data_IF_674413006819
#
_entry.id   IF_674413006819
#
_cell.length_a   1.000
_cell.length_b   1.000
_cell.length_c   1.000
_cell.angle_alpha   90.00
_cell.angle_beta   90.00
_cell.angle_gamma   90.00
#
_symmetry.space_group_name_H-M   'P 1'
#
loop_
_entity.id
_entity.type
_entity.pdbx_description
1 polymer ?
#
# COMPACT_ATOMS: atom_id res chain seq x y z
N UNK A 1 -1.62 22.45 -2.74
CA UNK A 1 -2.96 22.54 -2.30
C UNK A 1 -3.43 23.30 -3.49
N UNK A 2 -3.80 23.37 -4.90
CA UNK A 2 -4.63 24.44 -5.83
C UNK A 2 -6.09 25.04 -5.52
N UNK A 3 -7.09 24.18 -4.15
CA UNK A 3 -7.72 25.57 -3.44
C UNK A 3 -7.41 24.72 -2.23
N UNK A 4 -8.16 25.70 -1.39
CA UNK A 4 -8.56 25.20 -0.22
C UNK A 4 -8.93 23.80 0.15
N UNK A 5 -8.57 22.69 1.52
CA UNK A 5 -9.06 21.81 1.63
C UNK A 5 -8.90 20.53 0.28
N UNK A 6 -7.85 21.38 -1.42
CA UNK A 6 -7.82 20.30 -2.42
C UNK A 6 -5.59 20.16 -2.18
N UNK A 7 -5.70 18.90 -2.08
CA UNK A 7 -4.26 18.25 -2.03
C UNK A 7 -4.24 17.60 -3.00
N UNK A 8 -2.78 17.65 -3.96
CA UNK A 8 -2.43 16.89 -5.19
C UNK A 8 -1.39 16.39 -5.02
N UNK A 9 -0.43 15.00 -5.18
CA UNK A 9 0.49 14.32 -4.92
C UNK A 9 0.47 13.60 -6.65
N UNK A 10 1.68 13.62 -6.62
CA UNK A 10 2.70 13.12 -7.61
C UNK A 10 3.46 12.14 -7.25
N UNK A 11 3.71 10.74 -7.42
CA UNK A 11 4.83 9.69 -7.35
C UNK A 11 5.25 9.13 -8.17
N UNK A 12 6.19 8.53 -8.20
CA UNK A 12 7.50 7.46 -8.96
C UNK A 12 8.29 6.57 -8.09
N UNK A 13 7.77 5.44 -8.28
CA UNK A 13 8.56 4.42 -7.47
C UNK A 13 9.61 4.00 -9.28
N UNK A 14 10.67 3.92 -8.96
CA UNK A 14 11.80 3.64 -10.05
C UNK A 14 12.87 2.40 -9.16
N UNK A 15 12.59 0.85 -9.69
CA UNK A 15 13.70 -0.26 -9.70
C UNK A 15 14.54 0.25 -10.61
N UNK A 16 16.16 0.01 -9.99
CA UNK A 16 16.83 0.33 -10.83
C UNK A 16 18.40 -0.33 -9.96
N UNK A 17 19.21 -1.15 -10.63
CA UNK A 17 20.18 -1.94 -10.54
C UNK A 17 20.70 -3.52 -10.09
N UNK A 18 21.27 -3.49 -9.83
CA UNK A 18 21.42 -4.66 -8.97
C UNK A 18 22.27 -5.81 -9.96
N UNK A 19 22.90 -6.44 -8.94
CA UNK A 19 23.72 -7.93 -10.18
C UNK A 19 25.00 -7.06 -11.11
N UNK A 20 24.83 -7.99 -12.31
CA UNK A 20 25.78 -6.94 -13.43
C UNK A 20 25.14 -6.07 -14.05
N UNK A 21 24.00 -5.30 -13.60
CA UNK A 21 23.30 -4.61 -14.45
C UNK A 21 23.65 -3.64 -13.96
N UNK A 22 24.77 -2.97 -12.90
CA UNK A 22 25.50 -1.97 -12.63
C UNK A 22 24.57 -1.25 -11.37
N UNK A 23 24.40 0.27 -11.14
CA UNK A 23 23.48 0.81 -10.63
C UNK A 23 24.54 2.11 -9.96
N UNK A 24 25.99 2.13 -10.07
CA UNK A 24 26.83 2.79 -9.46
C UNK A 24 26.86 4.53 -9.72
N UNK A 25 25.83 4.21 -10.45
CA UNK A 25 25.82 6.47 -11.52
C UNK A 25 24.96 6.88 -11.13
N UNK A 26 24.59 7.68 -10.17
CA UNK A 26 23.76 8.69 -9.56
C UNK A 26 22.91 9.68 -10.84
N UNK A 27 23.70 9.62 -11.89
CA UNK A 27 23.42 10.62 -13.00
C UNK A 27 22.63 9.30 -14.05
N UNK A 28 22.39 8.00 -13.54
CA UNK A 28 21.69 7.09 -14.82
C UNK A 28 20.65 7.19 -14.18
N UNK A 29 20.59 7.02 -12.25
CA UNK A 29 19.34 6.77 -11.71
C UNK A 29 18.52 8.39 -12.01
N UNK A 30 19.10 9.30 -11.76
CA UNK A 30 18.29 10.59 -12.26
C UNK A 30 17.39 10.87 -13.79
N UNK A 31 18.47 10.12 -15.15
CA UNK A 31 18.27 10.23 -15.96
C UNK A 31 16.33 9.10 -16.18
N UNK A 32 16.83 8.13 -15.50
CA UNK A 32 15.63 7.36 -15.34
C UNK A 32 14.30 8.05 -14.54
N UNK A 33 14.61 8.73 -13.53
CA UNK A 33 13.41 9.42 -12.97
C UNK A 33 12.93 10.16 -14.04
N UNK A 34 13.42 11.18 -14.76
CA UNK A 34 13.12 12.24 -15.57
C UNK A 34 12.88 12.17 -16.87
N UNK A 35 13.21 11.04 -17.58
CA UNK A 35 13.02 10.52 -18.78
C UNK A 35 12.56 9.04 -18.67
N UNK A 36 11.70 8.84 -18.23
CA UNK A 36 11.53 7.42 -18.05
C UNK A 36 10.99 6.52 -19.37
N UNK A 37 9.80 7.18 -20.38
CA UNK A 37 10.24 6.50 -21.59
C UNK A 37 11.52 5.74 -22.63
N UNK A 38 12.28 6.28 -22.31
CA UNK A 38 13.58 6.23 -22.75
C UNK A 38 14.41 4.81 -21.83
N UNK A 39 14.22 4.58 -20.93
CA UNK A 39 14.94 3.39 -20.09
C UNK A 39 13.94 2.33 -19.72
N UNK A 40 12.48 2.52 -19.96
CA UNK A 40 11.67 1.67 -19.53
C UNK A 40 11.96 -0.24 -20.63
N UNK A 41 11.79 -0.86 -19.95
CA UNK A 41 12.46 -2.42 -20.58
C UNK A 41 12.27 -2.88 -21.69
N UNK A 42 11.50 -2.27 -22.47
CA UNK A 42 10.84 -2.34 -24.39
C UNK A 42 12.23 -2.27 -24.87
N UNK A 43 12.85 -1.65 -24.95
CA UNK A 43 14.28 -1.50 -26.16
C UNK A 43 15.26 -2.62 -25.95
N UNK A 44 15.14 -3.64 -26.33
CA UNK A 44 16.35 -4.23 -26.39
C UNK A 44 17.55 -4.06 -26.64
N UNK A 45 18.27 -2.84 -26.89
CA UNK A 45 19.38 -2.13 -26.85
C UNK A 45 19.87 -1.97 -26.00
N UNK A 46 18.77 -1.10 -24.58
CA UNK A 46 19.10 -0.99 -23.40
C UNK A 46 18.92 -1.72 -22.00
N UNK A 47 18.77 -3.05 -22.23
CA UNK A 47 18.58 -3.95 -21.46
C UNK A 47 19.46 -4.49 -19.88
N UNK A 48 20.91 -3.34 -20.20
CA UNK A 48 21.40 -3.40 -18.97
C UNK A 48 21.39 -1.64 -18.18
N UNK A 49 20.48 -0.58 -18.68
CA UNK A 49 19.86 0.54 -18.25
C UNK A 49 18.34 0.63 -17.95
N UNK A 50 18.09 -0.54 -18.65
CA UNK A 50 16.49 -0.89 -18.29
C UNK A 50 15.85 -0.79 -17.05
N UNK A 51 14.93 0.10 -16.29
CA UNK A 51 14.16 -0.25 -15.35
C UNK A 51 12.70 -0.37 -15.48
N UNK A 52 12.39 -0.54 -13.84
CA UNK A 52 11.13 -0.99 -13.66
C UNK A 52 10.52 -0.01 -13.11
N UNK A 53 9.20 0.67 -13.29
CA UNK A 53 8.66 1.84 -13.02
C UNK A 53 7.25 1.81 -12.37
N UNK A 54 6.68 2.60 -11.67
CA UNK A 54 5.15 2.93 -11.20
C UNK A 54 5.38 4.70 -11.01
N UNK A 55 4.33 5.02 -11.71
CA UNK A 55 3.96 6.39 -11.23
C UNK A 55 2.22 6.66 -10.97
N UNK A 56 2.22 7.55 -10.00
CA UNK A 56 0.57 7.96 -9.97
C UNK A 56 0.33 9.39 -9.84
N UNK A 57 -0.84 9.47 -9.92
CA UNK A 57 -1.29 10.78 -9.60
C UNK A 57 -2.56 10.31 -7.93
N UNK A 58 -2.42 11.64 -7.13
CA UNK A 58 -3.00 11.36 -6.14
C UNK A 58 -3.77 12.71 -6.05
N UNK A 59 -5.56 12.97 -5.58
CA UNK A 59 -6.21 13.75 -5.37
C UNK A 59 -7.03 13.70 -3.38
N UNK A 60 -6.65 14.22 -3.20
CA UNK A 60 -7.87 14.22 -1.67
C UNK A 60 -8.51 15.83 -1.75
N UNK A 61 -9.90 15.43 -1.74
CA UNK A 61 -10.49 17.00 -0.66
C UNK A 61 -11.33 16.77 0.14
N UNK A 62 -11.18 17.71 1.06
CA UNK A 62 -11.91 17.36 2.13
C UNK A 62 -13.12 18.42 2.34
N UNK A 63 -13.99 17.78 2.57
CA UNK A 63 -15.21 18.59 2.64
C UNK A 63 -15.83 18.89 4.32
N UNK A 64 -16.04 20.73 4.75
CA UNK A 64 -16.00 20.65 6.03
C UNK A 64 -17.13 20.62 5.96
N UNK A 65 -18.23 19.93 7.15
CA UNK A 65 -19.42 20.11 7.55
C UNK A 65 -20.13 20.08 9.18
N UNK A 66 -20.86 19.52 8.63
CA UNK A 66 -21.53 19.12 10.73
C UNK A 66 -20.90 17.43 10.29
N UNK A 67 -20.92 16.57 9.44
CA UNK A 67 -20.15 15.33 9.74
C UNK A 67 -18.74 16.05 8.69
N UNK A 68 -18.01 15.83 8.86
CA UNK A 68 -16.53 16.20 8.27
C UNK A 68 -16.47 15.14 7.51
N UNK A 69 -15.84 14.73 6.16
CA UNK A 69 -14.99 13.94 5.65
C UNK A 69 -14.31 14.09 4.19
N UNK A 70 -13.71 12.95 4.04
CA UNK A 70 -12.70 13.38 3.01
C UNK A 70 -13.09 12.38 1.72
N UNK A 71 -12.77 12.67 0.63
CA UNK A 71 -12.99 12.02 -0.59
C UNK A 71 -11.36 11.89 -1.67
N UNK A 72 -10.97 10.86 -1.49
CA UNK A 72 -9.37 10.56 -2.07
C UNK A 72 -9.43 9.59 -3.40
N UNK A 73 -8.68 9.63 -4.43
CA UNK A 73 -8.36 9.27 -5.52
C UNK A 73 -6.84 9.25 -5.76
N UNK A 74 -6.60 7.71 -6.45
CA UNK A 74 -5.02 7.68 -7.04
C UNK A 74 -5.53 7.05 -8.62
N UNK A 75 -4.75 7.41 -9.34
CA UNK A 75 -4.90 6.65 -10.75
C UNK A 75 -3.26 6.77 -11.01
N UNK A 76 -2.76 5.20 -11.17
CA UNK A 76 -1.44 4.92 -11.24
C UNK A 76 -0.96 4.09 -12.62
N UNK A 77 -0.56 3.61 -13.16
CA UNK A 77 0.32 2.87 -14.11
C UNK A 77 1.98 2.66 -13.45
N UNK A 78 2.25 0.96 -14.39
CA UNK A 78 3.29 0.73 -14.21
C UNK A 78 4.07 1.38 -15.32
N UNK A 79 3.28 1.21 -16.93
CA UNK A 79 4.13 1.53 -18.14
C UNK A 79 3.78 3.00 -18.54
N UNK A 80 4.71 3.28 -19.27
CA UNK A 80 4.27 4.90 -19.94
C UNK A 80 3.40 4.21 -21.37
N UNK A 81 2.53 5.01 -21.53
CA UNK A 81 1.43 4.80 -22.52
C UNK A 81 2.39 5.39 -23.85
N UNK A 82 2.68 5.20 -25.24
CA UNK A 82 2.57 5.17 -26.35
C UNK A 82 4.30 6.30 -26.17
N UNK A 83 4.98 5.66 -25.51
CA UNK A 83 6.19 6.23 -25.21
C UNK A 83 6.58 8.15 -24.43
N UNK A 84 4.92 8.00 -24.13
CA UNK A 84 5.32 9.78 -23.38
C UNK A 84 5.10 9.45 -22.14
N UNK A 85 6.21 9.89 -21.60
CA UNK A 85 6.27 10.03 -20.14
C UNK A 85 5.36 10.50 -19.27
N UNK A 86 4.10 11.39 -19.64
CA UNK A 86 2.79 11.83 -19.03
C UNK A 86 1.75 10.79 -19.15
N UNK A 87 1.81 9.81 -19.98
CA UNK A 87 0.80 8.88 -20.15
C UNK A 87 0.49 7.58 -19.64
N UNK A 88 0.11 7.28 -18.57
CA UNK A 88 0.23 6.56 -17.61
C UNK A 88 -0.70 5.01 -18.32
N UNK A 89 0.17 3.71 -18.47
CA UNK A 89 -0.41 2.63 -19.17
C UNK A 89 -0.29 1.84 -18.28
N UNK A 90 -1.22 0.31 -18.35
CA UNK A 90 -1.12 -0.97 -17.63
C UNK A 90 -1.46 0.14 -15.82
N UNK A 91 -2.98 0.33 -16.30
CA UNK A 91 -3.47 1.67 -15.30
C UNK A 91 -4.20 0.76 -13.25
N UNK A 92 -3.92 1.47 -13.00
CA UNK A 92 -5.06 1.43 -11.93
C UNK A 92 -5.38 2.10 -11.37
N UNK A 93 -6.94 2.27 -10.85
CA UNK A 93 -7.67 3.45 -10.40
C UNK A 93 -7.88 2.81 -8.42
N UNK A 94 -7.32 3.57 -7.90
CA UNK A 94 -7.94 3.45 -6.24
C UNK A 94 -8.86 4.75 -5.98
N UNK A 95 -9.91 4.89 -5.06
CA UNK A 95 -10.59 5.61 -4.52
C UNK A 95 -11.02 5.08 -3.59
N UNK A 96 -11.40 6.27 -2.51
CA UNK A 96 -11.66 5.83 -0.99
C UNK A 96 -12.48 7.30 -0.77
N UNK A 97 -13.45 6.46 0.84
CA UNK A 97 -13.84 7.82 1.51
C UNK A 97 -14.14 7.76 2.83
N UNK A 98 -13.29 8.66 3.66
CA UNK A 98 -12.93 8.98 4.90
C UNK A 98 -13.80 10.02 5.71
N UNK A 99 -14.75 8.98 7.14
CA UNK A 99 -15.43 9.96 8.17
C UNK A 99 -14.34 10.11 9.18
N UNK A 100 -13.38 11.19 9.49
CA UNK A 100 -13.02 11.15 10.74
C UNK A 100 -13.35 10.79 12.06
N UNK A 101 -14.79 11.69 11.93
CA UNK A 101 -15.40 11.44 13.12
C UNK A 101 -17.19 11.58 12.50
N UNK A 102 -17.53 10.05 12.67
CA UNK A 102 -19.20 9.46 12.73
C UNK A 102 -20.01 9.52 13.63
N UNK A 103 -20.28 10.59 14.52
CA UNK A 103 -20.75 10.97 16.08
C UNK A 103 -19.68 11.36 16.63
N UNK A 104 -19.46 11.18 17.81
CA UNK A 104 -17.79 11.42 19.11
C UNK A 104 -17.40 10.68 18.97
N UNK A 105 -17.57 9.14 18.43
CA UNK A 105 -16.09 7.86 18.66
C UNK A 105 -16.03 6.93 17.58
N UNK A 106 -16.43 7.59 16.74
CA UNK A 106 -16.14 6.33 15.41
C UNK A 106 -15.80 6.62 14.16
N UNK A 107 -15.11 6.21 13.49
CA UNK A 107 -14.53 6.80 11.85
C UNK A 107 -14.73 5.63 10.86
N UNK A 108 -15.11 6.20 10.03
CA UNK A 108 -15.55 5.09 8.96
C UNK A 108 -14.76 5.13 7.85
N UNK A 109 -13.98 4.42 6.97
CA UNK A 109 -13.54 4.36 5.73
C UNK A 109 -14.10 3.34 4.42
N UNK A 110 -14.17 3.50 3.28
CA UNK A 110 -14.95 2.91 2.74
C UNK A 110 -13.78 3.14 1.46
N UNK A 111 -13.52 1.85 0.88
CA UNK A 111 -12.24 2.10 -0.33
C UNK A 111 -12.81 1.21 -1.44
N UNK A 112 -12.19 1.51 -2.46
CA UNK A 112 -12.18 0.48 -3.54
C UNK A 112 -11.29 0.51 -4.52
N UNK A 113 -10.67 -0.22 -5.68
CA UNK A 113 -10.27 -0.12 -6.40
C UNK A 113 -10.29 -1.00 -7.66
N UNK A 114 -9.78 -0.96 -9.15
CA UNK A 114 -9.47 -2.02 -10.06
C UNK A 114 -7.91 -1.47 -10.56
N UNK A 115 -7.62 -2.87 -10.94
CA UNK A 115 -6.25 -2.62 -11.72
C UNK A 115 -6.18 -3.43 -13.17
N UNK A 116 -5.51 -3.44 -13.85
CA UNK A 116 -5.01 -4.11 -14.95
C UNK A 116 -4.43 -5.24 -14.95
N UNK A 117 -4.08 -6.03 -15.68
CA UNK A 117 -3.07 -7.18 -15.64
C UNK A 117 -1.80 -6.75 -15.81
N UNK A 118 -0.67 -7.60 -15.61
CA UNK A 118 0.74 -7.42 -15.82
C UNK A 118 1.38 -5.87 -14.16
N UNK A 119 0.87 -5.87 -13.32
CA UNK A 119 1.50 -5.24 -12.22
C UNK A 119 2.14 -5.84 -11.61
N UNK A 120 2.94 -5.56 -10.91
CA UNK A 120 3.89 -6.35 -10.04
C UNK A 120 5.02 -6.88 -11.17
N UNK A 121 4.90 -7.32 -12.00
CA UNK A 121 5.26 -8.35 -13.11
C UNK A 121 6.75 -7.64 -13.77
N UNK A 122 7.72 -8.43 -13.81
CA UNK A 122 8.54 -8.14 -14.69
C UNK A 122 9.69 -8.97 -15.34
N UNK A 123 10.17 -8.44 -16.31
CA UNK A 123 11.00 -9.51 -17.27
C UNK A 123 12.22 -9.42 -17.09
N UNK A 124 13.10 -8.61 -16.45
CA UNK A 124 14.18 -8.58 -15.88
C UNK A 124 14.27 -8.37 -15.03
N UNK A 125 13.19 -8.27 -13.70
CA UNK A 125 13.79 -8.22 -12.15
C UNK A 125 12.54 -9.26 -12.10
N UNK A 126 12.59 -10.70 -12.08
CA UNK A 126 12.10 -11.92 -11.94
C UNK A 126 11.43 -12.08 -11.15
N UNK A 127 11.79 -11.59 -9.49
CA UNK A 127 10.92 -11.12 -8.57
C UNK A 127 9.98 -10.15 -8.25
N UNK A 128 9.89 -9.29 -9.47
CA UNK A 128 9.06 -8.32 -9.52
C UNK A 128 9.09 -7.03 -9.00
N UNK A 129 8.13 -6.06 -8.25
CA UNK A 129 7.79 -5.09 -7.69
C UNK A 129 7.78 -5.74 -6.16
N UNK A 130 8.39 -6.61 -5.79
CA UNK A 130 8.62 -7.41 -4.32
C UNK A 130 9.86 -7.06 -3.44
N UNK A 131 9.47 -7.23 -1.74
CA UNK A 131 10.53 -7.59 -1.26
C UNK A 131 10.52 -9.04 -0.12
N UNK A 132 11.43 -9.79 -0.26
CA UNK A 132 11.14 -11.47 0.48
C UNK A 132 9.83 -11.78 -0.14
N UNK A 133 9.38 -11.79 -1.35
CA UNK A 133 8.38 -12.09 -2.04
C UNK A 133 7.24 -11.45 -1.34
N UNK A 134 7.01 -10.20 -0.69
CA UNK A 134 5.67 -9.75 -0.64
C UNK A 134 6.03 -8.27 -1.53
N UNK A 135 4.84 -8.04 -1.88
CA UNK A 135 4.28 -7.31 -2.88
C UNK A 135 4.81 -5.32 -2.42
N UNK A 136 5.56 -4.67 -3.40
CA UNK A 136 5.68 -3.25 -2.47
C UNK A 136 5.02 -1.90 -2.97
N UNK A 137 3.67 -2.32 -2.51
CA UNK A 137 2.83 -1.61 -3.03
C UNK A 137 1.57 -1.65 -2.44
N UNK A 138 0.74 -2.07 -3.13
CA UNK A 138 -0.88 -1.98 -2.36
C UNK A 138 -1.16 -3.93 -2.05
N UNK A 139 -1.89 -4.12 -1.03
CA UNK A 139 -2.06 -5.15 -0.38
C UNK A 139 -2.76 -6.41 -1.43
N UNK A 140 -3.71 -5.88 -2.42
CA UNK A 140 -4.06 -6.74 -3.23
C UNK A 140 -2.75 -7.61 -4.04
N UNK A 141 -1.92 -7.29 -4.47
CA UNK A 141 -0.63 -7.49 -4.79
C UNK A 141 -0.10 -9.16 -4.76
N UNK A 142 -0.49 -9.14 -3.38
CA UNK A 142 0.31 -10.76 -3.16
C UNK A 142 -1.19 -11.89 -3.05
N UNK A 143 -2.46 -11.16 -3.43
CA UNK A 143 -3.22 -12.31 -3.30
C UNK A 143 -3.73 -13.04 -4.48
N UNK A 144 -2.56 -13.77 -5.21
CA UNK A 144 -2.48 -14.18 -6.31
C UNK A 144 -1.51 -15.05 -6.31
N UNK A 145 -1.20 -15.85 -7.29
CA UNK A 145 0.20 -16.98 -7.63
C UNK A 145 0.99 -15.92 -7.83
N UNK A 146 2.36 -16.29 -7.53
CA UNK A 146 3.83 -15.35 -7.64
C UNK A 146 3.93 -15.34 -8.74
N UNK A 147 3.86 -14.02 -9.45
CA UNK A 147 4.20 -13.79 -10.66
C UNK A 147 3.12 -13.98 -11.87
N UNK A 148 1.79 -14.51 -11.13
CA UNK A 148 0.53 -14.31 -12.04
C UNK A 148 0.47 -12.85 -12.47
N UNK A 149 0.24 -12.25 -13.67
CA UNK A 149 0.05 -10.80 -13.91
C UNK A 149 -1.25 -10.84 -13.99
N UNK A 150 -2.05 -10.72 -13.17
CA UNK A 150 -3.61 -11.00 -13.15
C UNK A 150 -4.32 -9.63 -12.82
N UNK A 151 -4.98 -8.91 -13.56
CA UNK A 151 -5.43 -7.78 -13.04
C UNK A 151 -6.83 -8.11 -12.01
N UNK A 152 -8.05 -6.91 -11.34
CA UNK A 152 -8.22 -7.77 -9.94
C UNK A 152 -9.21 -6.18 -9.73
N UNK A 153 -10.26 -6.60 -9.08
CA UNK A 153 -10.93 -5.26 -7.96
C UNK A 153 -10.64 -5.58 -6.64
N UNK A 154 -10.48 -4.74 -5.98
CA UNK A 154 -10.95 -5.06 -4.39
C UNK A 154 -11.68 -4.01 -3.74
N UNK A 155 -12.34 -4.07 -2.88
CA UNK A 155 -12.93 -3.40 -1.74
C UNK A 155 -12.56 -3.02 -0.16
N UNK A 156 -12.54 -2.41 0.31
CA UNK A 156 -12.77 -2.36 1.59
C UNK A 156 -12.98 -1.64 2.59
N UNK A 157 -13.70 -1.71 3.64
CA UNK A 157 -14.59 -1.26 4.64
C UNK A 157 -14.14 -1.21 5.98
N UNK A 158 -13.60 -0.32 6.55
CA UNK A 158 -12.99 -0.03 7.78
C UNK A 158 -13.85 1.23 8.83
N UNK A 159 -13.97 0.33 9.75
CA UNK A 159 -14.83 1.27 11.56
C UNK A 159 -14.22 1.34 12.25
N UNK A 160 -13.24 2.34 12.91
CA UNK A 160 -12.62 2.50 14.04
C UNK A 160 -13.72 3.01 15.25
N UNK A 161 -13.61 2.73 16.34
CA UNK A 161 -13.97 2.92 17.60
C UNK A 161 -13.16 2.96 18.85
N UNK A 162 -13.53 3.85 19.33
CA UNK A 162 -13.22 5.01 20.46
C UNK A 162 -13.78 4.19 21.60
N UNK A 163 -13.50 3.03 21.91
CA UNK A 163 -14.15 2.05 22.91
C UNK A 163 -14.45 2.77 24.32
N UNK A 164 -15.31 2.84 24.60
CA UNK A 164 -15.94 3.26 26.15
C UNK A 164 -15.22 2.97 27.42
N UNK A 165 -14.27 1.57 27.18
CA UNK A 165 -13.66 1.01 28.42
C UNK A 165 -11.91 1.13 28.09
N UNK A 166 -11.98 1.90 27.21
CA UNK A 166 -10.46 2.62 26.85
C UNK A 166 -9.76 1.61 25.52
N UNK A 167 -8.76 2.49 24.88
CA UNK A 167 -8.13 2.03 23.68
C UNK A 167 -9.46 2.35 23.07
N UNK A 168 -8.65 1.57 21.40
CA UNK A 168 -9.70 1.56 20.09
C UNK A 168 -10.14 -0.03 19.71
N UNK A 169 -10.95 0.07 19.00
CA UNK A 169 -11.21 -1.10 18.66
C UNK A 169 -11.51 -0.97 16.83
N UNK A 170 -10.66 -1.45 16.19
CA UNK A 170 -10.98 -1.24 14.59
C UNK A 170 -11.90 -2.61 13.98
N UNK A 171 -12.86 -2.54 13.52
CA UNK A 171 -13.11 -3.61 12.39
C UNK A 171 -12.85 -3.35 10.80
N UNK A 172 -12.53 -4.14 10.23
CA UNK A 172 -11.61 -4.39 8.62
C UNK A 172 -12.83 -5.22 8.14
N UNK A 173 -13.24 -5.14 6.66
CA UNK A 173 -13.36 -6.23 5.71
C UNK A 173 -12.81 -5.49 4.77
N UNK A 174 -12.02 -6.72 4.21
CA UNK A 174 -11.63 -6.94 2.67
C UNK A 174 -12.19 -8.19 1.63
N UNK A 175 -12.34 -7.24 0.77
CA UNK A 175 -12.99 -8.28 -0.84
C UNK A 175 -11.96 -7.81 -1.51
N UNK A 176 -11.70 -9.37 -2.09
CA UNK A 176 -11.39 -9.18 -3.77
C UNK A 176 -11.38 -10.52 -4.65
N UNK A 177 -11.41 -9.67 -6.26
CA UNK A 177 -11.76 -10.20 -7.26
C UNK A 177 -10.26 -10.44 -8.45
N UNK A 178 -9.81 -11.62 -8.71
CA UNK A 178 -8.94 -11.58 -9.63
C UNK A 178 -9.81 -12.05 -11.10
N UNK A 179 -9.14 -10.93 -11.97
CA UNK A 179 -9.88 -11.21 -13.09
C UNK A 179 -9.43 -12.56 -13.87
N UNK A 180 -10.56 -13.22 -14.74
CA UNK A 180 -10.09 -14.62 -14.94
C UNK A 180 -9.91 -14.51 -16.33
N UNK A 181 -8.74 -14.40 -16.51
CA UNK A 181 -8.04 -14.90 -17.75
C UNK A 181 -7.04 -16.26 -17.95
N UNK A 182 -6.77 -16.64 -17.16
CA UNK A 182 -5.33 -17.69 -17.13
C UNK A 182 -6.09 -19.30 -16.86
N UNK A 183 -5.06 -19.99 -16.42
CA UNK A 183 -5.43 -20.94 -15.84
C UNK A 183 -5.63 -21.34 -14.54
N UNK A 184 -5.45 -19.79 -13.68
CA UNK A 184 -5.61 -20.60 -12.45
C UNK A 184 -6.92 -20.11 -12.16
N UNK A 185 -7.87 -20.58 -11.25
CA UNK A 185 -9.58 -20.45 -10.83
C UNK A 185 -9.13 -19.80 -9.19
N UNK A 186 -8.97 -18.01 -9.38
CA UNK A 186 -9.11 -17.74 -8.74
C UNK A 186 -10.71 -17.54 -8.03
N UNK A 187 -10.67 -17.77 -6.94
CA UNK A 187 -11.77 -17.46 -5.99
C UNK A 187 -11.75 -15.92 -5.23
N UNK A 188 -12.88 -15.69 -5.21
CA UNK A 188 -13.50 -14.59 -4.49
C UNK A 188 -12.67 -14.59 -2.89
N UNK A 189 -11.49 -13.21 -2.37
CA UNK A 189 -11.21 -13.10 -0.85
C UNK A 189 -12.03 -12.54 -0.64
N UNK A 190 -12.44 -13.01 0.72
CA UNK A 190 -13.07 -12.59 2.01
C UNK A 190 -12.35 -12.51 3.40
N UNK A 191 -11.91 -11.09 3.91
CA UNK A 191 -11.32 -11.05 5.15
C UNK A 191 -12.04 -9.99 6.46
N UNK A 192 -11.86 -10.82 6.75
CA UNK A 192 -12.81 -9.77 8.44
C UNK A 192 -11.31 -9.22 9.43
N UNK A 193 -10.93 -8.24 9.77
CA UNK A 193 -10.05 -8.01 10.80
C UNK A 193 -10.33 -7.83 11.98
N UNK A 194 -10.73 -7.82 13.26
CA UNK A 194 -10.42 -7.46 14.39
C UNK A 194 -9.51 -6.81 14.98
N UNK A 195 -9.34 -5.80 15.05
CA UNK A 195 -7.81 -4.82 15.98
C UNK A 195 -8.53 -4.49 16.98
N UNK A 196 -7.35 -4.55 18.39
CA UNK A 196 -7.53 -3.90 19.76
C UNK A 196 -6.29 -3.33 20.28
N UNK A 197 -5.94 -1.95 19.66
CA UNK A 197 -5.06 -1.17 20.44
C UNK A 197 -5.88 -0.57 22.03
N UNK A 198 -4.51 -0.71 22.76
CA UNK A 198 -4.49 0.48 24.11
C UNK A 198 -3.16 1.28 24.29
N UNK A 199 -2.93 2.24 24.78
CA UNK A 199 -2.03 3.13 24.92
C UNK A 199 -1.63 2.87 26.67
N UNK A 200 -0.32 2.68 27.06
CA UNK A 200 0.06 2.17 27.98
C UNK A 200 1.63 2.35 28.76
N UNK A 201 1.62 3.10 29.31
CA UNK A 201 3.14 3.24 30.23
C UNK A 201 4.08 4.10 28.86
N UNK A 202 3.65 4.60 27.82
CA UNK A 202 4.43 5.18 26.41
C UNK A 202 4.08 4.02 25.66
N UNK A 203 4.42 3.14 25.60
CA UNK A 203 3.78 1.97 24.52
C UNK A 203 2.32 2.08 23.91
N UNK A 204 2.00 1.33 22.73
CA UNK A 204 0.66 1.02 22.28
C UNK A 204 0.93 -0.58 22.54
N UNK A 205 0.00 -1.34 23.13
CA UNK A 205 0.11 -2.94 23.00
C UNK A 205 -1.71 -2.76 22.48
N UNK A 206 -1.70 -3.93 21.74
CA UNK A 206 -2.75 -4.66 20.68
C UNK A 206 -2.63 -6.00 20.14
N UNK A 207 -3.68 -6.73 19.92
CA UNK A 207 -4.33 -7.87 19.40
C UNK A 207 -4.92 -7.48 18.43
N UNK A 208 -4.79 -8.53 16.97
CA UNK A 208 -5.34 -8.65 15.97
C UNK A 208 -5.99 -10.04 15.50
N UNK A 209 -7.34 -10.29 15.31
CA UNK A 209 -7.92 -11.51 14.61
C UNK A 209 -8.19 -11.67 13.58
N UNK A 210 -7.73 -12.41 12.47
CA UNK A 210 -8.21 -12.16 11.30
C UNK A 210 -8.63 -13.33 10.74
N UNK A 211 -10.48 -13.19 10.18
CA UNK A 211 -10.55 -14.90 9.37
C UNK A 211 -11.35 -14.10 7.98
N UNK A 212 -11.31 -15.54 7.15
CA UNK A 212 -11.59 -14.75 6.14
C UNK A 212 -11.45 -16.37 4.69
N UNK A 213 -11.63 -16.48 3.72
CA UNK A 213 -11.43 -17.02 2.47
C UNK A 213 -10.16 -16.58 1.89
N UNK A 214 -9.28 -17.23 1.35
CA UNK A 214 -8.20 -16.66 0.46
C UNK A 214 -8.86 -16.83 -1.20
N UNK A 215 -7.94 -16.47 -2.31
CA UNK A 215 -7.79 -16.66 -2.99
C UNK A 215 -8.18 -17.79 -3.79
N UNK A 216 -7.90 -18.92 -3.31
CA UNK A 216 -7.74 -20.21 -3.58
C UNK A 216 -9.18 -21.15 -2.85
N UNK A 217 -10.11 -20.49 -2.02
CA UNK A 217 -11.41 -20.78 -1.43
C UNK A 217 -11.30 -21.34 -0.20
N UNK A 218 -9.54 -21.31 0.41
CA UNK A 218 -9.23 -21.62 1.69
C UNK A 218 -9.70 -21.06 2.94
N UNK A 219 -10.70 -21.19 3.86
CA UNK A 219 -10.87 -20.69 5.11
C UNK A 219 -9.35 -20.39 6.22
N UNK A 220 -9.46 -19.63 6.48
CA UNK A 220 -8.17 -19.30 7.34
C UNK A 220 -9.25 -18.65 8.55
N UNK A 221 -7.78 -18.64 10.23
CA UNK A 221 -7.69 -17.24 10.79
C UNK A 221 -6.31 -17.42 11.41
N UNK A 222 -6.29 -16.33 12.02
CA UNK A 222 -5.09 -15.74 12.33
C UNK A 222 -5.48 -14.90 13.41
N UNK A 223 -4.44 -14.81 14.63
CA UNK A 223 -4.25 -14.16 16.06
C UNK A 223 -3.09 -13.59 16.10
N UNK A 224 -2.48 -12.47 16.43
CA UNK A 224 -1.42 -11.77 16.17
C UNK A 224 -1.42 -10.81 17.51
N UNK A 225 -0.05 -10.47 18.31
CA UNK A 225 0.01 -9.65 19.12
C UNK A 225 0.99 -8.77 19.08
N UNK A 226 0.85 -6.97 19.01
CA UNK A 226 1.63 -6.55 18.47
C UNK A 226 2.08 -5.07 19.71
N UNK A 227 3.20 -4.86 19.53
CA UNK A 227 3.79 -3.80 20.46
C UNK A 227 4.06 -2.54 19.54
N UNK A 228 3.88 -1.21 19.72
CA UNK A 228 4.14 -0.06 18.81
C UNK A 228 4.49 1.23 19.74
N UNK A 229 5.71 1.76 19.79
CA UNK A 229 6.49 2.60 20.31
C UNK A 229 5.77 4.18 19.38
N UNK A 230 4.70 4.70 19.54
CA UNK A 230 4.22 5.59 18.91
C UNK A 230 4.03 6.66 20.56
N UNK A 231 4.05 7.71 19.87
CA UNK A 231 3.49 9.15 20.89
C UNK A 231 2.22 8.71 21.10
N UNK A 232 2.01 8.59 22.27
CA UNK A 232 0.70 8.03 22.80
C UNK A 232 -0.46 9.04 22.74
N UNK A 233 -0.02 10.47 22.35
CA UNK A 233 -1.55 11.61 22.08
C UNK A 233 -1.50 11.57 20.18
N UNK A 234 -0.94 10.78 19.99
CA UNK A 234 -1.35 10.56 18.86
C UNK A 234 -2.71 9.96 18.30
N UNK A 235 -3.62 10.73 18.01
CA UNK A 235 -4.77 9.52 17.79
C UNK A 235 -4.39 8.74 16.65
N UNK A 236 -4.19 7.24 16.38
CA UNK A 236 -4.31 6.49 16.19
C UNK A 236 -5.10 6.22 14.66
N UNK A 237 -6.31 6.89 14.02
CA UNK A 237 -6.83 6.90 12.89
C UNK A 237 -5.74 8.15 12.40
N UNK A 238 -4.99 8.43 12.61
CA UNK A 238 -3.63 9.55 11.74
C UNK A 238 -2.39 8.66 11.75
N UNK A 239 -2.36 7.82 12.64
CA UNK A 239 -1.07 6.97 12.08
C UNK A 239 -1.28 6.15 11.65
N UNK A 240 -2.75 5.42 11.04
CA UNK A 240 -2.79 4.33 9.87
C UNK A 240 -2.64 5.09 8.89
N UNK A 241 -3.08 6.58 7.98
CA UNK A 241 -2.96 7.05 6.82
C UNK A 241 -0.98 7.52 6.61
N UNK A 242 -0.58 7.11 7.45
CA UNK A 242 1.04 7.52 7.65
C UNK A 242 1.59 5.75 7.37
N UNK A 243 0.48 4.75 7.70
CA UNK A 243 1.34 3.24 7.19
C UNK A 243 0.91 2.38 5.91
N UNK A 244 0.00 3.34 5.22
CA UNK A 244 -0.51 3.23 3.38
C UNK A 244 -0.47 4.26 3.11
N UNK A 245 0.58 5.00 2.31
CA UNK A 245 0.60 6.05 1.20
C UNK A 245 0.34 7.66 1.86
N UNK A 246 1.02 8.14 3.31
CA UNK A 246 0.86 9.23 3.46
C UNK A 246 2.30 9.67 3.12
N UNK A 247 2.09 11.11 3.35
CA UNK A 247 3.15 12.08 2.80
C UNK A 247 4.20 12.57 4.45
N UNK A 248 5.49 12.34 3.34
CA UNK A 248 6.96 12.94 4.28
C UNK A 248 6.71 13.85 5.51
N UNK A 249 7.29 13.47 6.36
CA UNK A 249 6.96 14.11 7.72
C UNK A 249 7.83 13.34 8.75
N UNK A 250 9.45 13.84 9.12
CA UNK A 250 10.31 13.27 9.59
C UNK A 250 10.83 11.76 10.30
N UNK A 251 12.16 12.32 10.41
CA UNK A 251 12.71 10.82 10.27
C UNK A 251 12.28 10.10 11.51
N UNK A 252 11.17 9.08 11.11
CA UNK A 252 10.30 8.37 12.07
C UNK A 252 11.43 7.41 11.99
N UNK A 253 11.72 6.99 13.76
CA UNK A 253 12.32 5.89 14.46
C UNK A 253 11.53 4.89 14.79
N UNK A 254 10.04 4.81 13.95
CA UNK A 254 9.27 3.46 14.94
C UNK A 254 9.68 2.42 14.73
N UNK A 255 9.37 1.04 15.05
CA UNK A 255 9.28 0.11 15.33
C UNK A 255 8.53 -1.11 15.69
N UNK A 256 7.84 -2.23 14.76
CA UNK A 256 6.61 -2.49 15.04
C UNK A 256 6.94 -4.03 15.31
N UNK A 257 7.19 -4.55 16.21
CA UNK A 257 6.67 -6.31 16.28
C UNK A 257 5.66 -6.81 16.15
N UNK A 258 5.46 -7.95 15.22
CA UNK A 258 4.20 -8.90 15.00
C UNK A 258 4.77 -9.71 15.51
N UNK A 259 3.89 -10.72 16.56
CA UNK A 259 4.08 -12.13 17.07
C UNK A 259 2.67 -12.84 16.71
N UNK A 260 2.67 -13.50 15.49
CA UNK A 260 1.84 -14.36 14.78
C UNK A 260 1.15 -15.48 14.83
N UNK A 261 0.23 -16.35 15.39
CA UNK A 261 -0.05 -17.32 15.31
C UNK A 261 -1.19 -17.73 14.45
N UNK A 262 -1.01 -18.26 13.20
CA UNK A 262 -1.83 -19.18 12.30
C UNK A 262 -2.38 -20.54 13.34
N UNK A 263 -3.31 -20.60 12.64
CA UNK A 263 -4.53 -21.95 12.96
C UNK A 263 -4.96 -22.50 11.86
N UNK A 264 -4.80 -23.87 11.45
CA UNK A 264 -5.49 -24.50 10.25
C UNK A 264 -3.93 -25.41 9.32
N UNK A 265 -5.50 -26.13 8.30
CA UNK A 265 -4.26 -26.71 7.89
C UNK A 265 -3.12 -26.06 6.82
N UNK A 266 -1.61 -26.04 6.81
CA UNK A 266 -0.61 -25.12 6.04
C UNK A 266 -0.34 -24.34 6.92
N UNK A 267 -0.47 -23.99 8.20
CA UNK A 267 -0.06 -23.16 8.80
C UNK A 267 1.61 -22.90 9.43
N UNK A 268 1.92 -21.81 8.91
CA UNK A 268 3.34 -21.63 9.60
C UNK A 268 3.42 -20.60 10.52
N UNK A 269 4.39 -20.49 12.04
CA UNK A 269 4.47 -19.26 12.66
C UNK A 269 5.50 -18.25 12.28
N UNK A 270 5.09 -16.90 12.31
CA UNK A 270 6.04 -16.02 12.26
C UNK A 270 6.12 -15.03 13.31
N UNK A 271 7.49 -14.65 13.44
CA UNK A 271 7.57 -13.42 13.71
C UNK A 271 8.10 -11.93 13.26
N UNK A 272 7.40 -11.39 12.77
CA UNK A 272 8.05 -10.23 11.63
C UNK A 272 8.13 -9.13 12.89
N UNK A 273 9.44 -8.67 12.73
CA UNK A 273 9.92 -7.42 13.03
C UNK A 273 10.02 -6.32 11.78
N UNK A 274 9.12 -5.48 11.69
CA UNK A 274 9.05 -4.17 10.82
C UNK A 274 9.80 -3.29 10.98
N UNK A 275 10.82 -2.68 11.01
CA UNK A 275 11.18 -1.48 11.14
C UNK A 275 11.47 -0.33 9.91
N UNK A 276 10.91 0.29 10.16
CA UNK A 276 10.41 2.06 9.42
C UNK A 276 12.33 2.70 9.35
N UNK A 277 13.18 2.47 8.56
CA UNK A 277 14.18 2.64 8.42
C UNK A 277 13.51 3.80 7.35
N UNK A 278 13.32 5.10 7.66
CA UNK A 278 13.19 6.11 6.54
C UNK A 278 14.17 6.07 5.87
N UNK A 279 13.79 5.76 4.42
CA UNK A 279 14.98 6.45 2.83
C UNK A 279 14.46 8.03 2.94
N UNK A 280 15.65 8.54 2.69
CA UNK A 280 15.86 10.14 2.40
C UNK A 280 15.33 10.17 0.72
N UNK A 281 14.08 10.48 1.20
CA UNK A 281 13.73 11.48 -0.39
C UNK A 281 14.61 12.60 -0.42
N UNK A 282 14.95 12.64 -1.25
CA UNK A 282 15.81 14.46 -1.47
C UNK A 282 15.01 14.74 -2.61
N UNK A 283 13.76 15.94 -1.96
CA UNK A 283 12.78 16.77 -2.02
C UNK A 283 14.30 18.33 -1.95
N UNK A 284 14.44 18.53 -3.77
CA UNK A 284 15.05 19.62 -3.62
C UNK A 284 13.67 20.90 -3.26
N UNK A 285 13.48 21.53 -2.49
CA UNK A 285 13.28 22.90 -2.57
C UNK A 285 13.86 23.96 -3.17
N UNK A 286 13.08 24.28 -4.23
CA UNK A 286 13.62 25.62 -4.76
C UNK A 286 12.08 26.45 -4.64
N UNK A 287 12.42 27.22 -3.53
CA UNK A 287 11.46 28.53 -3.51
C UNK A 287 12.04 29.46 -3.69
N UNK A 288 11.14 30.59 -4.53
CA UNK A 288 10.76 31.48 -5.13
C UNK A 288 12.37 32.14 -6.01
#
# INVERSE_FOLDING_TARGET
EPASGWSLGLNRLVQFGGGPRGGGSVTNLLRAIFNPSKYQSLDPNIRQNATNQEASVTSSLLFPGKVPFAVYAEYAGEDTSRARPYLLGNSALYWGIHFPRLGERFDLTLEASEWQNTWYVHSIWQDGMTNDGLVISNWFGDERVFGDAVGGRSATVRLGWDAWFGGQVELRYRALENQVYGVIPYQRYHEVTVDYSRPWKGIILGGEFDSGQDVFGRSFSRLAGFVRYDNPNAHAGAALLDGEGGFAGDADTRGQLFVTSPWGRGARSRITAIWARGWISMISAAGV
#
